data_IF_544206214057
#
_entry.id   IF_544206214057
#
_cell.length_a   1.000
_cell.length_b   1.000
_cell.length_c   1.000
_cell.angle_alpha   90.00
_cell.angle_beta   90.00
_cell.angle_gamma   90.00
#
_symmetry.space_group_name_H-M   'P 1'
#
loop_
_entity.id
_entity.type
_entity.pdbx_description
1 polymer ?
#
# COMPACT_ATOMS: atom_id res chain seq x y z
N UNK A 1 39.35 52.40 -47.56
CA UNK A 1 39.25 52.37 -45.88
C UNK A 1 38.22 52.60 -45.46
N UNK A 2 37.26 51.44 -44.80
CA UNK A 2 37.07 50.53 -43.79
C UNK A 2 37.34 51.82 -42.80
N UNK A 3 36.01 51.90 -41.70
CA UNK A 3 35.11 50.84 -41.69
C UNK A 3 34.17 51.41 -39.94
N UNK A 4 32.61 51.54 -40.48
CA UNK A 4 31.60 51.62 -39.35
C UNK A 4 32.02 50.77 -37.75
N UNK A 5 31.76 51.65 -36.83
CA UNK A 5 30.79 51.04 -35.94
C UNK A 5 30.49 51.99 -34.76
N UNK A 6 29.21 52.49 -34.50
CA UNK A 6 28.78 51.48 -33.63
C UNK A 6 27.58 52.08 -33.05
N UNK A 7 25.89 51.72 -33.07
CA UNK A 7 25.13 51.71 -33.55
C UNK A 7 24.45 51.19 -31.67
N UNK A 8 23.56 52.66 -31.56
CA UNK A 8 22.47 52.33 -30.17
C UNK A 8 21.39 52.94 -30.46
N UNK A 9 20.25 52.21 -31.48
CA UNK A 9 18.74 52.85 -31.39
C UNK A 9 18.00 51.75 -30.67
N UNK A 10 17.10 52.44 -29.87
CA UNK A 10 16.36 51.50 -28.86
C UNK A 10 15.08 51.52 -29.31
N UNK A 11 14.31 50.25 -29.14
CA UNK A 11 12.95 49.64 -28.59
C UNK A 11 11.66 50.23 -29.70
N UNK A 12 11.28 49.12 -29.91
CA UNK A 12 9.77 49.53 -30.30
C UNK A 12 9.07 48.21 -29.64
N UNK A 13 7.84 48.59 -29.40
CA UNK A 13 7.26 47.68 -29.05
C UNK A 13 6.28 47.18 -30.18
N UNK A 14 5.75 45.89 -29.24
CA UNK A 14 3.75 45.18 -30.14
C UNK A 14 4.30 43.42 -30.78
N UNK A 15 3.55 43.03 -30.10
CA UNK A 15 3.34 41.29 -30.75
C UNK A 15 2.68 40.86 -29.71
N UNK A 16 1.36 40.93 -29.35
CA UNK A 16 0.78 39.84 -28.67
C UNK A 16 0.31 38.84 -29.72
N UNK A 17 0.55 37.64 -29.72
CA UNK A 17 0.06 36.27 -30.20
C UNK A 17 -0.64 35.40 -29.09
N UNK A 18 -2.48 36.04 -29.05
CA UNK A 18 -2.95 34.44 -28.98
C UNK A 18 -2.65 33.46 -30.04
N UNK A 19 -2.86 32.00 -29.25
CA UNK A 19 -2.86 31.33 -30.38
C UNK A 19 -3.27 29.47 -29.01
N UNK A 20 -4.61 29.56 -29.17
CA UNK A 20 -4.84 27.88 -29.54
C UNK A 20 -4.84 26.73 -28.34
N UNK A 21 -5.13 26.62 -27.41
CA UNK A 21 -5.47 25.33 -26.73
C UNK A 21 -6.19 24.26 -27.71
N UNK A 22 -4.99 23.47 -27.36
CA UNK A 22 -5.91 21.93 -27.45
C UNK A 22 -4.34 21.08 -27.95
N UNK A 23 -3.76 20.57 -26.89
CA UNK A 23 -3.24 19.02 -26.69
C UNK A 23 -3.28 18.51 -24.98
N UNK A 24 -3.94 18.08 -25.05
CA UNK A 24 -3.89 16.39 -24.97
C UNK A 24 -3.36 15.73 -24.38
N UNK A 25 -3.60 15.66 -22.80
CA UNK A 25 -1.94 15.17 -22.11
C UNK A 25 -2.67 15.03 -20.49
N UNK A 26 -3.82 14.28 -20.62
CA UNK A 26 -4.42 13.38 -19.49
C UNK A 26 -2.90 11.93 -19.40
N UNK A 27 -2.17 12.17 -17.79
CA UNK A 27 -2.34 10.96 -16.90
C UNK A 27 -1.25 11.88 -15.99
N UNK A 28 -1.52 11.93 -14.91
CA UNK A 28 -1.00 11.33 -13.46
C UNK A 28 0.02 12.23 -12.89
N UNK A 29 -0.35 13.56 -12.40
CA UNK A 29 0.45 14.57 -11.45
C UNK A 29 0.45 14.34 -9.83
N UNK A 30 0.08 12.98 -9.93
CA UNK A 30 -0.39 12.72 -8.52
C UNK A 30 0.73 11.58 -8.06
N UNK A 31 1.24 11.03 -8.59
CA UNK A 31 2.15 9.48 -8.00
C UNK A 31 3.80 10.51 -7.33
N UNK A 32 3.70 11.85 -7.18
CA UNK A 32 4.94 12.13 -6.07
C UNK A 32 5.52 12.20 -4.92
N UNK A 33 4.44 11.74 -4.04
CA UNK A 33 4.68 11.53 -2.53
C UNK A 33 4.53 10.75 -1.91
N UNK A 34 5.45 9.64 -1.99
CA UNK A 34 5.48 8.51 -1.34
C UNK A 34 5.30 8.92 0.20
N UNK A 35 4.67 7.69 1.54
CA UNK A 35 4.38 7.79 2.76
C UNK A 35 6.15 7.57 3.25
N UNK A 36 6.03 7.93 4.16
CA UNK A 36 7.46 7.58 5.02
C UNK A 36 7.45 5.92 4.65
N UNK A 37 6.56 5.06 4.83
CA UNK A 37 6.23 3.72 4.89
C UNK A 37 6.09 2.84 3.45
N UNK A 38 6.71 3.49 2.60
CA UNK A 38 6.52 2.62 1.31
C UNK A 38 7.40 1.77 1.18
N UNK A 39 8.87 2.04 1.69
CA UNK A 39 9.71 0.61 1.62
C UNK A 39 9.51 -0.57 2.77
N UNK A 40 8.66 0.06 3.86
CA UNK A 40 8.53 -1.02 4.77
C UNK A 40 6.89 -1.67 4.03
N UNK A 41 6.07 -1.72 3.37
CA UNK A 41 5.33 -1.50 2.41
C UNK A 41 5.45 -2.98 1.52
N UNK A 42 6.66 -2.14 0.48
CA UNK A 42 6.76 -2.71 -0.48
C UNK A 42 7.81 -4.07 0.30
N UNK A 43 8.32 -4.10 1.15
CA UNK A 43 8.39 -5.22 1.81
C UNK A 43 7.63 -6.50 2.34
N UNK A 44 6.60 -5.76 3.16
CA UNK A 44 5.32 -6.79 3.75
C UNK A 44 5.13 -7.58 2.49
N UNK A 45 4.78 -6.63 1.30
CA UNK A 45 3.87 -7.39 0.17
C UNK A 45 4.77 -8.40 -0.42
N UNK A 46 6.37 -8.04 -0.74
CA UNK A 46 7.17 -9.14 -1.22
C UNK A 46 6.85 -10.02 -0.64
N UNK A 47 6.86 -10.06 1.00
CA UNK A 47 7.20 -11.48 2.06
C UNK A 47 5.79 -12.29 2.11
N UNK A 48 4.91 -11.53 1.91
CA UNK A 48 3.10 -12.33 1.49
C UNK A 48 3.05 -13.46 0.42
N UNK A 49 3.65 -12.45 -0.87
CA UNK A 49 4.20 -13.38 -2.37
C UNK A 49 4.95 -14.23 -1.62
N UNK A 50 6.17 -14.55 -1.22
CA UNK A 50 7.48 -15.15 -1.19
C UNK A 50 6.74 -16.66 -0.14
N UNK A 51 6.08 -16.59 0.82
CA UNK A 51 5.23 -17.35 1.59
C UNK A 51 4.21 -18.05 1.01
N UNK A 52 3.43 -17.42 0.07
CA UNK A 52 2.28 -17.34 -0.41
C UNK A 52 3.00 -18.76 -1.25
N UNK A 53 4.05 -18.58 -1.90
CA UNK A 53 4.46 -19.54 -3.29
C UNK A 53 5.35 -20.70 -2.66
N UNK A 54 6.11 -20.27 -0.94
CA UNK A 54 6.54 -21.61 -0.38
C UNK A 54 5.66 -21.95 0.34
N UNK A 55 4.39 -22.07 0.59
CA UNK A 55 3.59 -22.71 1.46
C UNK A 55 3.58 -23.79 1.64
N UNK A 56 3.51 -24.64 2.54
CA UNK A 56 3.54 -26.10 2.54
C UNK A 56 2.36 -26.20 4.12
N UNK A 57 1.29 -26.82 3.87
CA UNK A 57 0.61 -27.28 5.31
C UNK A 57 0.95 -27.96 6.10
N UNK A 58 0.77 -26.89 7.26
CA UNK A 58 0.86 -27.66 8.51
C UNK A 58 1.29 -29.45 8.64
N UNK A 59 1.82 -29.87 9.25
CA UNK A 59 1.54 -31.60 9.56
C UNK A 59 0.16 -31.17 10.67
N UNK A 60 -0.20 -32.42 11.11
CA UNK A 60 -1.41 -32.13 11.91
C UNK A 60 -1.04 -32.04 13.37
N UNK A 61 -2.08 -31.46 13.82
CA UNK A 61 -1.64 -30.46 15.13
C UNK A 61 -0.96 -29.12 15.06
N UNK A 62 -0.62 -28.91 14.15
CA UNK A 62 0.28 -27.25 13.86
C UNK A 62 -0.29 -26.27 12.98
N UNK A 63 -1.71 -26.45 12.59
CA UNK A 63 -2.01 -25.29 12.06
C UNK A 63 -1.99 -24.34 12.95
N UNK A 64 -2.19 -24.41 14.32
CA UNK A 64 -2.16 -22.66 15.03
C UNK A 64 -1.25 -21.99 15.09
N UNK A 65 -0.05 -23.00 15.54
CA UNK A 65 1.06 -22.53 15.75
C UNK A 65 1.42 -21.63 14.10
N UNK A 66 1.33 -22.41 13.59
CA UNK A 66 1.33 -22.01 11.66
C UNK A 66 1.09 -20.51 11.57
N UNK A 67 -0.27 -20.71 11.79
CA UNK A 67 -1.31 -19.55 11.61
C UNK A 67 -1.35 -18.15 12.49
N UNK A 68 -0.69 -18.41 13.93
CA UNK A 68 -0.15 -17.49 14.71
C UNK A 68 0.78 -16.71 13.96
N UNK A 69 1.96 -17.89 13.43
CA UNK A 69 3.22 -16.88 12.82
C UNK A 69 2.89 -15.92 11.51
N UNK A 70 1.66 -16.49 10.62
CA UNK A 70 1.58 -15.41 9.76
C UNK A 70 0.48 -14.32 10.44
N UNK A 71 0.27 -14.75 11.60
CA UNK A 71 -0.92 -13.18 11.76
C UNK A 71 0.32 -12.39 12.63
N UNK A 72 1.81 -12.59 13.43
CA UNK A 72 2.76 -12.03 13.86
C UNK A 72 3.40 -11.40 12.41
N UNK A 73 3.47 -12.12 11.52
CA UNK A 73 4.72 -11.76 10.41
C UNK A 73 3.96 -11.34 9.72
N UNK A 74 2.86 -11.17 9.47
CA UNK A 74 1.92 -10.51 8.12
C UNK A 74 0.96 -9.53 8.59
N UNK A 75 -0.71 -10.18 9.35
CA UNK A 75 -1.57 -9.55 9.30
C UNK A 75 -1.41 -8.07 10.43
N UNK A 76 -0.43 -8.81 11.17
CA UNK A 76 0.17 -7.73 12.43
C UNK A 76 0.89 -6.36 11.94
N UNK A 77 1.99 -6.68 11.72
CA UNK A 77 2.78 -5.50 10.69
C UNK A 77 1.93 -4.44 9.64
N UNK A 78 0.93 -5.41 8.70
CA UNK A 78 0.37 -4.70 7.72
C UNK A 78 -0.66 -3.85 8.49
N UNK A 79 -1.26 -4.42 9.26
CA UNK A 79 -2.28 -3.37 9.87
C UNK A 79 -1.61 -2.11 11.11
N UNK A 80 -0.53 -2.27 11.23
CA UNK A 80 0.11 -1.78 12.61
C UNK A 80 0.72 -0.23 11.41
N UNK A 81 1.36 -0.63 10.20
CA UNK A 81 1.49 0.21 9.14
C UNK A 81 0.02 1.36 8.75
N UNK A 82 -0.72 1.08 8.71
CA UNK A 82 -1.66 1.75 8.62
C UNK A 82 -2.48 2.26 9.52
N UNK A 83 -2.46 1.84 10.75
CA UNK A 83 -2.78 2.71 12.48
C UNK A 83 -1.63 3.04 12.59
N UNK A 84 -0.28 3.39 12.43
CA UNK A 84 0.54 4.42 12.65
C UNK A 84 0.90 5.39 11.43
N UNK A 85 0.52 5.42 10.62
CA UNK A 85 0.58 6.72 9.29
C UNK A 85 -1.04 7.00 10.09
N UNK A 86 -1.80 6.82 10.50
CA UNK A 86 -3.20 7.21 10.67
C UNK A 86 -2.95 8.12 12.48
N UNK A 87 -2.12 7.68 12.92
CA UNK A 87 -2.23 8.18 14.86
C UNK A 87 -0.83 8.70 14.81
N UNK A 88 -0.01 8.85 14.00
CA UNK A 88 1.26 9.10 14.25
C UNK A 88 1.49 10.77 14.24
N UNK A 89 1.82 11.55 14.62
CA UNK A 89 1.63 12.86 14.56
C UNK A 89 2.01 13.76 13.46
N UNK A 90 2.34 12.97 12.39
CA UNK A 90 2.50 13.57 10.76
C UNK A 90 0.90 12.40 10.13
N UNK A 91 0.13 12.98 10.01
CA UNK A 91 -1.17 11.82 9.23
C UNK A 91 -0.73 12.00 7.77
N UNK A 92 0.11 10.52 7.37
CA UNK A 92 0.81 10.11 6.39
C UNK A 92 -0.57 9.60 5.27
N UNK A 93 -0.13 10.62 4.34
CA UNK A 93 -1.10 10.00 3.02
C UNK A 93 -0.39 9.10 2.00
N UNK A 94 -1.56 7.90 1.95
CA UNK A 94 -0.78 6.91 1.47
C UNK A 94 -0.93 7.36 0.06
N UNK A 95 -0.13 7.31 -1.07
CA UNK A 95 -0.71 7.24 -2.53
C UNK A 95 -1.08 5.65 -2.45
N UNK A 96 -2.44 5.66 -3.78
CA UNK A 96 -3.10 4.77 -4.44
C UNK A 96 -2.58 3.65 -4.47
N UNK A 97 -0.80 3.38 -4.68
CA UNK A 97 -0.29 2.42 -4.83
C UNK A 97 0.29 1.97 -3.73
N UNK A 98 0.23 2.62 -2.67
CA UNK A 98 1.17 2.29 -1.56
C UNK A 98 -0.64 1.75 -0.53
N UNK A 99 -1.94 2.26 -0.81
CA UNK A 99 -2.97 1.73 -0.34
C UNK A 99 -3.11 -0.41 -1.05
N UNK A 100 -3.28 0.07 -2.48
CA UNK A 100 -3.49 -1.13 -3.26
C UNK A 100 -2.31 -2.25 -2.48
N UNK A 101 -0.78 -1.92 -2.56
CA UNK A 101 -0.82 -2.90 -2.29
C UNK A 101 -0.33 -3.68 -0.37
N UNK A 102 -0.83 -2.67 0.56
CA UNK A 102 -1.38 -2.76 1.72
C UNK A 102 -2.77 -3.62 1.79
N UNK A 103 -3.44 -3.16 0.89
CA UNK A 103 -4.73 -4.26 0.44
C UNK A 103 -4.10 -6.33 0.26
N UNK A 104 -3.66 -5.50 -1.29
CA UNK A 104 -2.96 -7.24 -1.40
C UNK A 104 -2.36 -8.22 -0.27
N UNK A 105 -0.99 -8.18 0.44
CA UNK A 105 -0.51 -8.25 1.25
C UNK A 105 -1.17 -8.35 2.50
N UNK A 106 -2.23 -8.17 3.09
CA UNK A 106 -3.00 -8.05 4.23
C UNK A 106 -4.25 -9.22 3.38
N UNK A 107 -4.25 -9.28 2.61
CA UNK A 107 -5.18 -10.80 1.63
C UNK A 107 -4.51 -12.04 1.15
N UNK A 108 -3.40 -11.63 0.90
CA UNK A 108 -2.30 -13.01 0.92
C UNK A 108 -2.17 -13.50 2.20
N UNK A 109 -1.55 -12.42 3.41
CA UNK A 109 -1.72 -13.46 4.58
C UNK A 109 -2.69 -13.93 5.22
N UNK A 110 -3.95 -13.06 5.17
CA UNK A 110 -5.10 -13.75 5.65
C UNK A 110 -5.33 -15.37 4.75
N UNK A 111 -5.13 -15.22 3.64
CA UNK A 111 -5.53 -16.30 2.43
C UNK A 111 -4.31 -17.48 3.38
N UNK A 112 -2.82 -17.08 3.85
CA UNK A 112 -1.97 -18.12 4.19
C UNK A 112 -2.32 -19.03 5.52
N UNK A 113 -3.03 -17.24 6.05
CA UNK A 113 -3.82 -18.00 7.42
C UNK A 113 -4.76 -18.93 7.65
N UNK A 114 -5.81 -18.88 6.73
CA UNK A 114 -6.96 -19.57 6.70
C UNK A 114 -6.29 -20.86 5.69
N UNK A 115 -5.45 -21.45 5.46
CA UNK A 115 -4.83 -22.69 4.48
C UNK A 115 -3.98 -23.22 4.97
N UNK A 116 -3.63 -22.76 6.84
CA UNK A 116 -3.15 -23.13 7.83
C UNK A 116 -4.17 -24.40 8.35
N UNK A 117 -5.62 -24.18 8.17
CA UNK A 117 -6.61 -24.89 8.71
C UNK A 117 -7.47 -25.65 7.45
N UNK A 118 -6.67 -25.64 6.61
CA UNK A 118 -7.43 -26.27 5.19
C UNK A 118 -8.17 -25.60 4.32
N UNK A 119 -8.70 -24.76 4.69
CA UNK A 119 -9.62 -23.74 4.10
C UNK A 119 -9.16 -22.55 2.59
N UNK A 120 -9.25 -22.78 1.44
CA UNK A 120 -8.66 -22.02 0.20
C UNK A 120 -9.35 -21.26 0.76
N UNK A 121 -9.26 -19.74 0.67
CA UNK A 121 -10.50 -18.33 0.82
C UNK A 121 -9.29 -17.46 0.06
N UNK A 122 -10.09 -16.51 -1.04
CA UNK A 122 -9.34 -14.99 -0.79
C UNK A 122 -10.27 -13.93 -0.71
N UNK A 123 -9.92 -13.59 0.42
CA UNK A 123 -10.32 -12.55 1.56
C UNK A 123 -10.49 -10.90 0.42
N UNK A 124 -11.63 -10.47 0.48
CA UNK A 124 -11.72 -8.77 -0.23
C UNK A 124 -11.42 -7.69 1.06
N UNK A 125 -10.49 -8.12 2.05
CA UNK A 125 -10.71 -6.93 3.18
C UNK A 125 -10.16 -5.67 3.00
N UNK A 126 -10.13 -4.86 3.52
CA UNK A 126 -9.44 -3.91 3.42
C UNK A 126 -8.65 -4.03 4.62
N UNK A 127 -7.64 -2.79 4.46
CA UNK A 127 -6.54 -2.33 5.52
C UNK A 127 -7.14 -1.39 6.92
N UNK A 128 -8.31 -0.96 6.29
CA UNK A 128 -8.81 -0.18 7.23
C UNK A 128 -10.06 -0.74 8.37
N UNK A 129 -10.49 -1.74 7.12
CA UNK A 129 -11.33 -2.71 8.27
C UNK A 129 -10.87 -3.61 9.07
N UNK A 130 -9.45 -3.94 8.91
CA UNK A 130 -8.51 -4.73 9.59
C UNK A 130 -7.95 -3.73 10.82
N UNK A 131 -7.45 -2.54 10.50
CA UNK A 131 -7.14 -1.46 11.74
C UNK A 131 -8.39 -0.86 12.78
N UNK A 132 -9.82 -1.17 12.01
CA UNK A 132 -10.97 -0.90 12.93
C UNK A 132 -11.24 -2.12 14.25
N UNK A 133 -10.89 -3.34 13.35
CA UNK A 133 -11.00 -4.20 14.39
C UNK A 133 -9.49 -4.69 15.79
N UNK A 134 -8.61 -4.16 15.09
CA UNK A 134 -7.07 -4.29 15.50
C UNK A 134 -7.71 -2.93 16.83
N UNK A 135 -7.95 -2.26 16.86
CA UNK A 135 -7.93 -0.98 17.48
C UNK A 135 -8.94 -1.13 18.94
N UNK A 136 -10.51 -2.10 18.10
CA UNK A 136 -11.21 -2.80 18.80
C UNK A 136 -11.14 -3.80 19.93
N UNK A 137 -10.07 -4.97 19.10
CA UNK A 137 -9.48 -5.99 20.07
C UNK A 137 -8.76 -5.94 20.67
N UNK A 138 -7.76 -5.00 20.39
CA UNK A 138 -6.08 -5.48 20.75
C UNK A 138 -5.97 -6.34 20.79
N UNK A 139 -5.97 -7.46 19.28
CA UNK A 139 -5.56 -8.80 19.38
C UNK A 139 -5.68 -8.74 17.78
N UNK A 140 -4.34 -9.05 17.04
CA UNK A 140 -4.12 -9.07 15.70
C UNK A 140 -4.54 -10.99 15.66
N UNK A 141 -4.54 -11.39 16.14
CA UNK A 141 -5.37 -13.20 15.86
C UNK A 141 -7.08 -12.66 15.79
N UNK A 142 -7.56 -11.88 16.49
CA UNK A 142 -9.25 -11.52 16.08
C UNK A 142 -9.43 -11.03 14.93
N UNK A 143 -8.47 -9.83 14.09
CA UNK A 143 -8.26 -9.57 12.95
C UNK A 143 -8.18 -10.49 11.71
N UNK A 144 -7.36 -11.72 12.23
CA UNK A 144 -7.50 -12.67 11.12
C UNK A 144 -8.72 -13.59 11.29
N UNK A 145 -9.08 -13.93 12.67
CA UNK A 145 -10.38 -14.99 12.36
C UNK A 145 -11.55 -14.07 11.57
N UNK A 146 -11.68 -12.99 12.58
CA UNK A 146 -13.39 -11.99 12.08
C UNK A 146 -12.81 -11.43 9.97
N UNK A 147 -12.07 -11.33 9.71
CA UNK A 147 -12.03 -11.53 8.09
C UNK A 147 -11.99 -12.85 7.56
N UNK A 148 -11.25 -13.81 7.92
CA UNK A 148 -11.36 -15.04 7.45
C UNK A 148 -12.59 -15.86 7.63
N UNK A 149 -13.49 -15.65 8.79
CA UNK A 149 -13.96 -17.00 9.87
C UNK A 149 -13.73 -18.01 10.70
N UNK A 150 -12.25 -17.94 10.36
CA UNK A 150 -11.61 -19.74 10.72
C UNK A 150 -10.31 -19.17 11.96
N UNK A 151 -10.43 -20.30 12.54
CA UNK A 151 -11.16 -21.26 12.82
C UNK A 151 -12.72 -20.57 12.82
N UNK A 152 -13.85 -21.73 12.87
CA UNK A 152 -14.98 -21.00 12.77
C UNK A 152 -15.11 -21.00 14.85
N UNK A 153 -16.10 -20.15 15.26
CA UNK A 153 -16.56 -19.47 16.43
C UNK A 153 -17.02 -20.60 17.40
N UNK A 154 -16.67 -21.38 18.06
CA UNK A 154 -17.20 -22.37 18.76
C UNK A 154 -17.75 -21.74 20.13
#
# INVERSE_FOLDING_TARGET
>A
MTEEASARSARADGGYTDDGRAAGGERTAEDGRHSGHVEEIRSLAASARAERRRFEAPPDGGADERALSYVREGVAPVTGVYVEAHTGGDHARFSQTELDLLHRALNDWLSLYARCYGVDVDPDATVRTAAEILLQTHDAREVARLLTDVPPRR
#
